data_IF_076391444873
#
_entry.id   IF_076391444873
#
_cell.length_a   1.000
_cell.length_b   1.000
_cell.length_c   1.000
_cell.angle_alpha   90.00
_cell.angle_beta   90.00
_cell.angle_gamma   90.00
#
_symmetry.space_group_name_H-M   'P 1'
#
loop_
_entity.id
_entity.type
_entity.pdbx_description
1 polymer ?
#
# COMPACT_ATOMS: atom_id res chain seq x y z
N UNK A 1 -20.56 15.53 -17.09
CA UNK A 1 -21.95 14.77 -16.49
C UNK A 1 -21.65 15.70 -14.82
N UNK A 2 -22.90 16.53 -14.86
CA UNK A 2 -23.37 16.87 -13.04
C UNK A 2 -23.08 16.02 -12.46
N UNK A 3 -22.39 16.58 -11.19
CA UNK A 3 -22.07 15.46 -9.67
C UNK A 3 -22.90 15.11 -8.96
N UNK A 4 -24.08 16.04 -8.84
CA UNK A 4 -25.32 16.11 -7.98
C UNK A 4 -26.23 14.13 -8.22
N UNK A 5 -25.72 13.96 -9.36
CA UNK A 5 -25.91 12.27 -9.14
C UNK A 5 -24.77 11.52 -9.76
N UNK A 6 -23.65 11.81 -9.15
CA UNK A 6 -22.49 11.07 -8.77
C UNK A 6 -22.30 10.86 -8.00
N UNK A 7 -22.04 9.80 -7.49
CA UNK A 7 -21.19 8.90 -5.77
C UNK A 7 -19.49 8.18 -6.16
N UNK A 8 -19.22 8.71 -5.53
CA UNK A 8 -17.87 7.94 -5.20
C UNK A 8 -17.41 6.87 -5.07
N UNK A 9 -16.68 5.71 -6.11
CA UNK A 9 -16.96 4.31 -6.15
C UNK A 9 -15.81 4.10 -6.05
N UNK A 10 -15.51 2.87 -5.21
CA UNK A 10 -14.52 1.67 -4.94
C UNK A 10 -14.82 0.37 -5.69
N UNK A 11 -13.52 0.00 -6.27
CA UNK A 11 -13.18 -1.56 -6.42
C UNK A 11 -12.91 -2.15 -5.24
N UNK A 12 -12.22 -3.86 -5.33
CA UNK A 12 -11.76 -4.27 -4.40
C UNK A 12 -10.37 -3.88 -3.98
N UNK A 13 -9.78 -3.63 -5.34
CA UNK A 13 -8.28 -3.14 -4.57
C UNK A 13 -8.18 -1.73 -4.62
N UNK A 14 -9.55 -1.18 -4.58
CA UNK A 14 -9.07 0.70 -3.56
C UNK A 14 -9.10 0.55 -2.24
N UNK A 15 -8.84 -0.69 -1.44
CA UNK A 15 -9.42 -1.28 0.08
C UNK A 15 -7.85 -1.64 -0.06
N UNK A 16 -7.62 -0.80 1.36
CA UNK A 16 -6.42 -1.56 2.14
C UNK A 16 -6.57 -1.28 3.65
N UNK A 17 -6.01 -1.83 4.30
CA UNK A 17 -5.99 -2.08 5.64
C UNK A 17 -5.37 -0.63 6.50
N UNK A 18 -6.31 0.23 7.02
CA UNK A 18 -6.18 1.20 7.40
C UNK A 18 -6.06 2.70 6.88
N UNK A 19 -6.15 2.35 5.47
CA UNK A 19 -6.03 3.15 4.26
C UNK A 19 -6.54 3.95 4.30
N UNK A 20 -6.64 5.56 4.11
CA UNK A 20 -7.36 6.47 3.68
C UNK A 20 -8.20 6.01 2.42
N UNK A 21 -9.56 6.39 2.06
CA UNK A 21 -10.25 5.99 0.95
C UNK A 21 -10.17 6.94 -0.08
N UNK A 22 -9.29 6.45 -1.80
CA UNK A 22 -9.37 7.37 -2.41
C UNK A 22 -9.94 7.08 -3.93
N UNK A 23 -11.20 7.15 -3.75
CA UNK A 23 -12.10 7.00 -4.49
C UNK A 23 -11.89 7.48 -5.97
N UNK A 24 -11.69 6.65 -7.28
CA UNK A 24 -10.83 7.06 -8.18
C UNK A 24 -11.97 6.78 -9.41
N UNK A 25 -12.98 6.07 -8.99
CA UNK A 25 -14.72 5.88 -9.88
C UNK A 25 -15.58 7.05 -9.47
N UNK A 26 -16.54 6.94 -10.27
CA UNK A 26 -17.34 7.59 -10.36
C UNK A 26 -18.74 6.98 -10.58
N UNK A 27 -20.06 6.52 -9.82
CA UNK A 27 -21.08 5.88 -10.46
C UNK A 27 -22.70 6.70 -10.49
N UNK A 28 -23.16 6.84 -11.50
CA UNK A 28 -24.48 7.12 -11.42
C UNK A 28 -25.13 6.66 -10.74
N UNK A 29 -25.67 7.59 -9.59
CA UNK A 29 -26.79 6.95 -9.02
C UNK A 29 -28.27 8.22 -8.68
N UNK A 30 -29.31 7.25 -9.70
CA UNK A 30 -30.34 7.78 -10.24
C UNK A 30 -31.21 7.88 -9.42
N UNK A 31 -30.96 8.66 -7.98
CA UNK A 31 -32.11 8.83 -6.55
C UNK A 31 -31.49 9.65 -6.17
N UNK A 32 -32.51 10.33 -5.29
CA UNK A 32 -32.32 11.34 -4.24
C UNK A 32 -32.37 9.90 -2.48
N UNK A 33 -31.36 10.54 -2.14
CA UNK A 33 -31.90 10.08 -0.83
C UNK A 33 -32.35 11.14 0.51
N UNK A 34 -33.24 10.72 1.29
CA UNK A 34 -34.15 12.01 2.10
C UNK A 34 -34.43 10.80 3.16
N UNK A 35 -33.45 11.18 4.10
CA UNK A 35 -33.13 10.06 5.63
C UNK A 35 -33.34 8.67 4.88
N UNK A 36 -34.35 7.92 5.58
CA UNK A 36 -34.66 6.08 5.10
C UNK A 36 -34.90 6.02 3.25
N UNK A 37 -35.59 6.89 3.05
CA UNK A 37 -36.15 6.83 1.80
C UNK A 37 -34.77 7.28 0.40
N UNK A 38 -35.26 6.75 -0.52
CA UNK A 38 -34.53 6.63 -1.34
C UNK A 38 -35.79 6.81 -2.85
N UNK A 39 -35.64 7.88 -3.28
CA UNK A 39 -36.57 8.74 -4.59
C UNK A 39 -36.25 8.61 -5.35
N UNK A 40 -36.60 7.87 -6.69
CA UNK A 40 -36.25 7.93 -8.19
C UNK A 40 -36.21 9.19 -9.15
N UNK A 41 -35.00 9.49 -9.90
CA UNK A 41 -34.94 10.49 -10.51
C UNK A 41 -35.47 10.43 -11.61
N UNK A 42 -36.64 11.23 -11.53
CA UNK A 42 -37.78 10.63 -13.30
C UNK A 42 -37.36 11.30 -14.35
N UNK A 43 -36.84 10.79 -15.44
CA UNK A 43 -36.67 11.39 -16.82
C UNK A 43 -37.14 13.15 -17.19
N UNK A 44 -37.98 13.56 -16.80
CA UNK A 44 -38.35 15.09 -16.58
C UNK A 44 -37.20 15.45 -16.13
N UNK A 45 -36.98 15.27 -14.76
CA UNK A 45 -35.89 15.62 -13.54
C UNK A 45 -34.52 16.12 -14.29
N UNK A 46 -34.19 14.76 -14.77
CA UNK A 46 -32.43 14.08 -15.74
C UNK A 46 -32.50 15.25 -16.68
N UNK A 47 -33.47 15.24 -17.27
CA UNK A 47 -33.12 16.20 -18.59
C UNK A 47 -33.30 18.07 -18.13
N UNK A 48 -33.91 17.91 -17.31
CA UNK A 48 -33.85 19.05 -16.89
C UNK A 48 -32.98 20.22 -16.19
N UNK A 49 -32.42 19.04 -14.76
CA UNK A 49 -31.13 19.48 -13.90
C UNK A 49 -29.86 18.84 -14.67
N UNK A 50 -29.79 17.64 -14.86
CA UNK A 50 -28.92 17.24 -15.19
C UNK A 50 -28.71 16.36 -16.76
N UNK A 51 -28.60 17.15 -17.92
CA UNK A 51 -28.74 17.47 -19.15
C UNK A 51 -27.56 16.80 -19.79
N UNK A 52 -26.59 16.63 -19.05
CA UNK A 52 -25.31 16.25 -19.34
C UNK A 52 -25.00 14.35 -19.27
N UNK A 53 -25.80 14.41 -17.85
CA UNK A 53 -26.06 12.77 -17.34
C UNK A 53 -27.06 12.40 -18.23
N UNK A 54 -28.07 12.97 -18.62
CA UNK A 54 -29.11 12.30 -19.73
C UNK A 54 -28.26 11.94 -20.99
N UNK A 55 -27.87 12.76 -21.42
CA UNK A 55 -27.34 12.89 -22.78
C UNK A 55 -26.43 11.28 -23.00
N UNK A 56 -25.39 11.37 -21.65
CA UNK A 56 -24.79 10.28 -21.48
C UNK A 56 -25.51 8.65 -21.23
N UNK A 57 -26.27 8.32 -20.37
CA UNK A 57 -27.58 7.64 -20.26
C UNK A 57 -27.92 7.57 -21.38
N UNK A 58 -28.63 8.39 -22.62
CA UNK A 58 -29.12 8.01 -23.69
C UNK A 58 -28.55 7.59 -24.93
N UNK A 59 -27.25 8.32 -24.96
CA UNK A 59 -26.06 7.54 -26.09
C UNK A 59 -25.97 6.05 -25.33
N UNK A 60 -25.99 5.15 -24.04
CA UNK A 60 -25.56 3.96 -23.90
C UNK A 60 -27.57 3.09 -23.23
N UNK A 61 -28.62 3.61 -24.11
CA UNK A 61 -29.95 3.47 -23.69
C UNK A 61 -29.83 2.07 -24.27
N UNK A 62 -29.61 1.27 -25.44
CA UNK A 62 -29.45 -0.16 -25.48
C UNK A 62 -28.84 -1.17 -24.75
N UNK A 63 -27.57 -0.60 -24.88
CA UNK A 63 -27.33 -1.48 -23.64
C UNK A 63 -27.70 -1.53 -22.19
N UNK A 64 -28.12 -0.64 -21.43
CA UNK A 64 -28.70 -0.10 -20.41
C UNK A 64 -30.17 -0.80 -20.03
N UNK A 65 -31.01 -0.89 -21.02
CA UNK A 65 -32.42 -1.86 -21.25
C UNK A 65 -31.99 -3.55 -21.58
N UNK A 66 -30.97 -3.84 -21.97
CA UNK A 66 -30.12 -5.17 -22.38
C UNK A 66 -30.11 -5.80 -20.94
N UNK A 67 -29.63 -4.74 -19.91
CA UNK A 67 -29.18 -5.43 -18.22
C UNK A 67 -30.26 -6.57 -17.86
N UNK A 68 -29.56 -7.93 -17.50
CA UNK A 68 -30.59 -8.48 -16.92
C UNK A 68 -31.20 -9.12 -18.01
N UNK A 69 -30.75 -9.40 -19.42
CA UNK A 69 -31.50 -10.35 -20.14
C UNK A 69 -32.46 -9.42 -20.56
N UNK A 70 -32.60 -8.36 -20.75
CA UNK A 70 -33.67 -7.40 -21.02
C UNK A 70 -34.98 -6.55 -20.15
N UNK A 71 -34.54 -7.45 -18.57
CA UNK A 71 -35.51 -6.94 -17.72
C UNK A 71 -35.46 -5.06 -17.51
N UNK A 72 -34.22 -4.58 -18.04
CA UNK A 72 -34.31 -2.68 -17.74
C UNK A 72 -35.68 -2.73 -19.04
N UNK A 73 -35.91 -3.14 -20.01
CA UNK A 73 -36.62 -2.37 -20.91
C UNK A 73 -38.17 -2.13 -20.68
N UNK A 74 -37.99 -1.25 -19.71
CA UNK A 74 -39.61 -0.07 -19.01
C UNK A 74 -38.79 1.38 -19.65
N UNK A 75 -39.88 2.20 -18.79
CA UNK A 75 -39.70 3.56 -18.54
C UNK A 75 -38.78 3.77 -17.74
N UNK A 76 -38.27 3.61 -16.27
CA UNK A 76 -37.37 3.56 -15.92
C UNK A 76 -36.04 2.85 -15.84
N UNK A 77 -35.82 2.69 -17.74
CA UNK A 77 -34.56 1.91 -18.04
C UNK A 77 -32.94 2.04 -17.60
N UNK A 78 -33.16 3.06 -16.90
CA UNK A 78 -31.89 4.26 -16.56
C UNK A 78 -31.59 3.35 -14.72
N UNK A 79 -33.09 3.06 -14.09
CA UNK A 79 -33.24 2.93 -12.91
C UNK A 79 -31.74 1.25 -12.04
N UNK A 80 -31.79 1.13 -10.84
CA UNK A 80 -30.75 -0.22 -10.23
C UNK A 80 -31.77 -1.66 -11.05
N UNK A 81 -31.19 -2.47 -11.17
CA UNK A 81 -31.94 -3.77 -11.67
C UNK A 81 -32.48 -4.31 -10.39
N UNK A 82 -31.69 -3.98 -9.07
CA UNK A 82 -32.31 -4.48 -7.92
C UNK A 82 -31.68 -3.40 -6.45
N UNK A 83 -32.73 -1.99 -6.73
CA UNK A 83 -32.62 -0.88 -5.68
C UNK A 83 -32.52 -1.79 -4.35
N UNK A 84 -31.62 -2.66 -3.70
CA UNK A 84 -31.09 -2.70 -2.33
C UNK A 84 -30.29 -1.99 -1.54
N UNK A 85 -30.85 -1.65 -0.43
CA UNK A 85 -29.50 -0.97 0.71
C UNK A 85 -28.96 0.71 -0.15
N UNK A 86 -30.04 0.98 -0.32
CA UNK A 86 -29.68 2.30 -1.42
C UNK A 86 -28.96 3.76 -0.44
N UNK A 87 -30.04 3.41 1.00
CA UNK A 87 -29.50 4.25 1.90
C UNK A 87 -28.85 4.08 2.98
N UNK A 88 -28.18 2.88 2.83
CA UNK A 88 -27.09 2.13 3.44
C UNK A 88 -25.74 2.68 3.48
N UNK A 89 -25.94 2.77 1.79
CA UNK A 89 -23.81 3.45 1.43
C UNK A 89 -23.66 4.93 2.43
N UNK A 90 -24.55 5.30 2.70
CA UNK A 90 -24.43 6.75 3.10
C UNK A 90 -23.64 6.97 4.25
N UNK A 91 -24.31 5.54 4.88
CA UNK A 91 -23.90 5.42 6.69
C UNK A 91 -22.39 5.08 6.68
N UNK A 92 -21.71 5.71 7.70
CA UNK A 92 -20.26 5.26 8.44
C UNK A 92 -20.85 3.97 8.30
N UNK A 93 -19.32 3.12 7.95
CA UNK A 93 -18.89 2.17 7.87
C UNK A 93 -17.36 1.26 7.64
N UNK A 94 -17.36 0.21 8.57
CA UNK A 94 -16.01 -0.44 8.16
C UNK A 94 -16.43 -1.51 6.84
N UNK A 95 -15.03 -0.95 5.73
CA UNK A 95 -15.33 -1.92 4.61
C UNK A 95 -13.70 -3.17 4.39
N UNK A 96 -14.12 -4.08 3.34
CA UNK A 96 -13.07 -4.69 3.46
C UNK A 96 -13.35 -5.62 2.12
N UNK A 97 -12.21 -5.87 1.23
CA UNK A 97 -12.46 -6.31 0.01
C UNK A 97 -13.08 -7.82 0.02
N UNK A 98 -13.91 -8.75 -0.67
CA UNK A 98 -14.10 -9.78 -0.63
C UNK A 98 -13.37 -10.80 -0.37
N UNK A 99 -12.08 -11.02 -1.52
CA UNK A 99 -10.96 -11.54 -1.53
C UNK A 99 -9.91 -10.74 -1.01
N UNK A 100 -8.91 -11.18 -0.21
CA UNK A 100 -7.82 -10.79 0.25
C UNK A 100 -6.80 -11.41 0.97
N UNK A 101 -5.49 -11.40 0.54
CA UNK A 101 -4.82 -11.95 1.58
C UNK A 101 -4.38 -11.15 2.87
N UNK A 102 -4.05 -11.50 3.63
CA UNK A 102 -4.46 -10.70 4.95
C UNK A 102 -5.56 -9.82 5.41
N UNK A 103 -6.06 -9.48 6.50
CA UNK A 103 -6.95 -8.39 6.52
C UNK A 103 -6.84 -6.91 6.56
N UNK A 104 -7.50 -6.44 5.42
CA UNK A 104 -7.98 -5.36 5.24
C UNK A 104 -9.25 -4.78 5.26
N UNK A 105 -9.26 -4.31 6.50
CA UNK A 105 -10.06 -3.28 6.99
C UNK A 105 -9.68 -2.11 6.79
N UNK A 106 -10.50 -1.05 6.42
CA UNK A 106 -10.24 -0.07 6.97
C UNK A 106 -11.84 0.93 7.18
N UNK A 107 -12.12 2.52 7.33
CA UNK A 107 -12.95 3.05 7.84
C UNK A 107 -13.29 4.05 6.30
N UNK A 108 -14.94 3.83 6.65
CA UNK A 108 -15.49 4.97 5.36
C UNK A 108 -16.49 5.55 6.06
N UNK A 109 -15.99 6.63 6.55
CA UNK A 109 -16.58 8.13 7.20
C UNK A 109 -17.29 8.70 6.57
N UNK A 110 -17.58 8.99 4.83
CA UNK A 110 -17.61 9.85 3.77
C UNK A 110 -18.71 8.40 2.97
N UNK A 111 -19.05 7.79 3.09
CA UNK A 111 -20.01 7.04 2.83
C UNK A 111 -20.14 6.54 1.29
N UNK A 112 -19.13 5.82 1.32
CA UNK A 112 -18.75 5.54 -0.04
C UNK A 112 -19.45 4.81 -0.81
N UNK A 113 -19.75 4.51 -2.46
CA UNK A 113 -20.36 3.18 -3.09
C UNK A 113 -19.38 2.59 -3.17
N UNK A 114 -19.86 1.02 -3.60
CA UNK A 114 -18.95 0.02 -4.34
C UNK A 114 -19.53 -0.99 -4.93
N UNK A 115 -18.95 -1.92 -5.78
CA UNK A 115 -19.16 -3.12 -6.27
C UNK A 115 -19.93 -4.38 -4.84
N UNK A 116 -19.91 -5.16 -5.18
CA UNK A 116 -19.94 -6.74 -4.59
C UNK A 116 -19.03 -7.34 -4.35
N UNK A 117 -17.83 -6.76 -4.51
CA UNK A 117 -16.18 -7.32 -4.27
C UNK A 117 -15.55 -6.58 -3.31
N UNK A 118 -16.18 -5.60 -2.08
CA UNK A 118 -16.33 -4.72 -1.27
C UNK A 118 -17.90 -5.21 -0.57
N UNK A 119 -17.04 -5.38 0.62
CA UNK A 119 -18.49 -5.61 2.04
C UNK A 119 -18.18 -4.85 2.92
N UNK A 120 -19.08 -4.38 3.25
CA UNK A 120 -19.49 -3.18 4.09
C UNK A 120 -20.35 -4.10 5.93
N UNK A 121 -19.80 -3.33 7.00
CA UNK A 121 -20.11 -4.05 8.07
C UNK A 121 -20.36 -2.81 8.81
N UNK A 122 -21.59 -2.50 9.16
CA UNK A 122 -22.59 -1.52 10.01
C UNK A 122 -22.72 -1.43 11.47
N UNK A 123 -21.71 -0.94 12.50
CA UNK A 123 -21.94 -1.43 13.75
C UNK A 123 -23.86 -0.90 14.04
N UNK A 124 -24.23 -1.88 14.78
CA UNK A 124 -25.73 -1.63 15.25
C UNK A 124 -25.59 -0.71 16.27
N UNK A 125 -26.37 0.03 16.73
CA UNK A 125 -26.73 1.10 18.00
C UNK A 125 -26.87 0.56 19.31
N UNK A 126 -27.03 -0.86 18.95
CA UNK A 126 -27.26 -1.89 20.38
C UNK A 126 -26.44 -2.47 20.96
N UNK A 127 -25.00 -2.52 20.85
CA UNK A 127 -23.81 -3.06 21.06
C UNK A 127 -23.04 -1.96 21.47
N UNK A 128 -22.46 -2.05 22.54
CA UNK A 128 -21.31 -1.65 23.17
C UNK A 128 -20.23 -1.79 22.31
N UNK A 129 -19.93 -1.32 21.14
CA UNK A 129 -18.96 -1.32 20.19
C UNK A 129 -18.41 0.03 19.01
N UNK A 130 -17.50 0.36 19.46
CA UNK A 130 -17.18 1.62 18.84
C UNK A 130 -16.48 1.04 17.30
N UNK A 131 -16.96 1.63 15.85
CA UNK A 131 -16.10 1.09 14.57
C UNK A 131 -14.76 1.31 14.42
N UNK A 132 -13.83 2.37 15.41
CA UNK A 132 -12.14 1.87 15.59
C UNK A 132 -11.86 0.98 16.34
N UNK A 133 -12.91 0.42 17.44
CA UNK A 133 -12.14 -0.66 18.30
C UNK A 133 -12.15 -1.79 17.43
N UNK A 134 -13.49 -2.23 16.34
CA UNK A 134 -13.51 -3.48 16.02
C UNK A 134 -12.74 -3.34 14.68
N UNK A 135 -12.43 -2.24 14.15
CA UNK A 135 -11.02 -1.95 13.18
C UNK A 135 -9.77 -2.44 13.76
N UNK A 136 -9.33 -2.47 14.71
CA UNK A 136 -8.24 -2.84 15.69
C UNK A 136 -8.27 -4.19 15.83
N UNK A 137 -9.33 -4.71 16.33
CA UNK A 137 -9.48 -5.93 16.80
C UNK A 137 -9.37 -6.72 15.19
N UNK A 138 -10.01 -6.64 14.01
CA UNK A 138 -10.71 -6.64 12.47
C UNK A 138 -9.53 -7.27 11.84
N UNK A 139 -8.33 -5.98 12.17
CA UNK A 139 -7.00 -6.15 11.00
C UNK A 139 -5.92 -6.94 12.51
N UNK A 140 -6.32 -7.29 13.00
CA UNK A 140 -5.11 -7.97 13.59
C UNK A 140 -4.42 -9.42 13.27
N UNK A 141 -3.74 -9.85 13.71
CA UNK A 141 -3.32 -10.95 13.20
C UNK A 141 -4.21 -12.47 13.90
N UNK A 142 -4.79 -12.42 14.75
CA UNK A 142 -6.14 -13.12 15.18
C UNK A 142 -6.85 -13.17 14.62
N UNK A 143 -8.11 -12.43 13.54
CA UNK A 143 -8.34 -12.81 12.65
C UNK A 143 -7.84 -13.52 11.34
N UNK A 144 -6.41 -12.95 11.21
CA UNK A 144 -6.24 -13.77 9.96
C UNK A 144 -6.17 -14.93 10.26
N UNK A 145 -5.50 -15.52 11.68
CA UNK A 145 -5.04 -16.66 11.97
C UNK A 145 -6.11 -17.73 12.18
N UNK A 146 -7.12 -16.83 12.34
CA UNK A 146 -8.69 -17.44 12.44
C UNK A 146 -8.98 -17.84 10.98
N UNK A 147 -9.38 -16.93 10.31
CA UNK A 147 -9.50 -16.98 8.85
C UNK A 147 -8.62 -18.18 8.02
N UNK A 148 -7.15 -18.58 8.73
CA UNK A 148 -6.60 -19.06 7.74
C UNK A 148 -6.98 -20.46 8.60
N UNK A 149 -7.17 -20.79 9.09
CA UNK A 149 -7.59 -22.19 9.81
C UNK A 149 -8.70 -22.46 9.19
N UNK A 150 -10.00 -21.81 8.96
CA UNK A 150 -11.43 -22.05 9.16
C UNK A 150 -11.85 -21.80 7.65
N UNK A 151 -11.35 -20.64 6.90
CA UNK A 151 -11.75 -20.07 5.99
C UNK A 151 -11.46 -20.66 4.43
N UNK A 152 -11.84 -20.14 3.59
CA UNK A 152 -12.09 -21.08 2.06
C UNK A 152 -10.70 -20.53 1.69
N UNK A 153 -9.67 -21.15 1.22
CA UNK A 153 -8.29 -20.70 0.73
C UNK A 153 -8.57 -20.47 -0.82
N UNK A 154 -7.89 -19.78 -1.74
CA UNK A 154 -8.36 -19.21 -2.87
C UNK A 154 -6.88 -19.41 -3.53
N UNK A 155 -6.61 -19.39 -4.71
CA UNK A 155 -4.99 -19.57 -5.57
C UNK A 155 -4.28 -18.17 -4.55
N UNK A 156 -3.15 -18.96 -4.57
CA UNK A 156 -2.42 -17.77 -4.05
C UNK A 156 -2.16 -17.21 -2.25
N UNK A 157 -2.98 -18.06 -1.47
CA UNK A 157 -3.16 -17.76 -0.44
C UNK A 157 -4.00 -16.55 0.32
N UNK A 158 -4.85 -16.10 -0.72
CA UNK A 158 -6.03 -15.35 -0.83
C UNK A 158 -7.28 -16.13 0.04
N UNK A 159 -8.24 -15.60 0.76
CA UNK A 159 -8.98 -16.06 1.49
C UNK A 159 -10.20 -14.81 1.52
N UNK A 160 -11.49 -15.57 1.79
CA UNK A 160 -13.23 -14.82 1.81
C UNK A 160 -13.03 -13.94 2.67
N UNK A 161 -13.67 -12.91 2.42
CA UNK A 161 -14.10 -12.19 3.50
C UNK A 161 -15.75 -11.52 3.40
N UNK A 162 -16.28 -12.72 3.51
CA UNK A 162 -17.67 -12.51 3.81
C UNK A 162 -18.83 -13.09 4.96
N UNK A 163 -19.88 -12.10 5.40
CA UNK A 163 -20.76 -12.69 6.19
C UNK A 163 -20.70 -14.09 6.81
N UNK A 164 -20.48 -15.05 6.17
CA UNK A 164 -20.87 -16.51 6.46
C UNK A 164 -18.93 -17.51 7.15
N UNK A 165 -17.91 -16.48 6.82
CA UNK A 165 -16.56 -16.56 6.95
C UNK A 165 -16.34 -15.70 8.43
N UNK A 166 -16.97 -14.40 8.47
CA UNK A 166 -16.67 -13.28 9.31
C UNK A 166 -17.82 -14.25 11.30
N UNK A 167 -18.48 -14.42 10.59
CA UNK A 167 -19.55 -14.64 11.60
C UNK A 167 -19.46 -15.40 12.76
N UNK A 168 -18.40 -16.57 12.52
CA UNK A 168 -18.23 -17.47 13.58
C UNK A 168 -16.78 -17.01 14.23
N UNK A 169 -16.22 -15.66 13.97
CA UNK A 169 -15.17 -14.60 14.79
C UNK A 169 -15.91 -14.16 15.82
N UNK A 170 -15.04 -14.29 17.15
CA UNK A 170 -15.87 -14.00 18.21
C UNK A 170 -14.89 -12.65 18.52
N UNK A 171 -15.54 -11.57 18.74
CA UNK A 171 -14.68 -10.01 19.44
C UNK A 171 -15.06 -10.25 20.67
N UNK A 172 -14.23 -9.33 21.23
CA UNK A 172 -13.64 -9.58 22.80
C UNK A 172 -15.30 -8.99 23.28
N UNK A 173 -15.65 -8.99 24.05
CA UNK A 173 -16.54 -7.71 24.72
C UNK A 173 -16.32 -7.31 25.90
N UNK A 174 -15.66 -5.93 25.52
CA UNK A 174 -15.39 -5.16 26.41
C UNK A 174 -16.77 -3.70 26.54
N UNK A 175 -16.72 -3.15 27.37
CA UNK A 175 -17.48 -1.71 27.17
C UNK A 175 -16.90 -0.58 26.62
N UNK A 176 -18.00 0.30 26.55
CA UNK A 176 -17.70 1.75 26.22
C UNK A 176 -17.70 2.79 27.09
N UNK A 177 -17.26 2.63 28.70
CA UNK A 177 -17.91 3.29 29.73
C UNK A 177 -16.43 3.48 30.65
N UNK A 178 -15.25 3.88 29.33
CA UNK A 178 -13.98 4.48 29.29
C UNK A 178 -14.28 5.58 30.53
N UNK A 179 -12.97 5.65 31.23
CA UNK A 179 -12.42 6.59 32.19
C UNK A 179 -11.80 7.97 31.51
N UNK A 180 -11.86 9.03 31.18
CA UNK A 180 -11.64 9.85 30.30
C UNK A 180 -10.34 10.46 30.53
N UNK A 181 -10.11 10.39 32.11
CA UNK A 181 -8.65 10.68 32.52
C UNK A 181 -7.67 9.55 32.10
N UNK A 182 -8.27 8.17 32.18
CA UNK A 182 -7.23 6.82 32.30
C UNK A 182 -7.38 6.85 30.74
N UNK A 183 -8.01 7.71 29.48
CA UNK A 183 -7.77 7.35 27.96
C UNK A 183 -6.90 8.55 27.74
N UNK A 184 -6.73 9.58 28.72
CA UNK A 184 -5.86 11.01 28.66
C UNK A 184 -4.42 10.25 28.77
N UNK A 185 -4.07 9.05 30.08
CA UNK A 185 -3.16 8.61 30.87
C UNK A 185 -2.42 7.95 29.70
N UNK A 186 -3.29 7.09 29.00
CA UNK A 186 -2.98 6.02 27.56
C UNK A 186 -2.06 6.98 26.44
N UNK A 187 -3.06 7.66 26.33
CA UNK A 187 -2.37 8.69 25.05
C UNK A 187 -1.12 9.38 25.26
N UNK A 188 -1.27 10.06 26.42
CA UNK A 188 0.11 10.44 26.70
C UNK A 188 1.00 9.86 27.15
N UNK A 189 1.02 8.10 27.37
CA UNK A 189 1.81 7.52 27.18
C UNK A 189 2.15 7.07 25.64
N UNK A 190 0.99 7.15 24.92
CA UNK A 190 1.43 6.62 23.33
C UNK A 190 2.17 8.06 22.75
N UNK A 191 2.09 9.14 23.08
CA UNK A 191 2.96 9.97 22.23
C UNK A 191 4.50 9.72 22.88
N UNK A 192 5.30 9.62 24.08
CA UNK A 192 6.18 9.24 24.41
C UNK A 192 6.90 7.84 24.00
N UNK A 193 5.92 7.05 23.58
CA UNK A 193 5.97 5.47 22.93
C UNK A 193 6.30 5.73 21.60
N UNK A 194 5.88 6.21 21.12
CA UNK A 194 6.36 6.38 19.74
C UNK A 194 7.59 7.11 19.41
N UNK A 195 7.26 8.70 19.89
CA UNK A 195 8.56 9.67 20.10
C UNK A 195 9.66 8.88 20.86
N UNK A 196 10.01 7.55 21.29
CA UNK A 196 11.03 6.38 21.79
C UNK A 196 11.49 7.59 23.32
N UNK A 197 10.64 8.14 23.80
CA UNK A 197 11.26 9.26 25.16
C UNK A 197 10.81 8.31 26.25
N UNK A 198 10.44 7.22 26.33
CA UNK A 198 9.91 6.64 27.38
C UNK A 198 10.31 4.85 26.90
N UNK A 199 10.70 4.34 27.92
CA UNK A 199 10.89 3.04 28.13
C UNK A 199 9.81 2.18 29.23
N UNK A 200 8.36 2.48 29.71
CA UNK A 200 7.69 2.49 30.60
C UNK A 200 6.62 1.25 29.76
N UNK A 201 6.11 0.76 30.70
CA UNK A 201 5.18 -0.22 30.29
C UNK A 201 3.82 0.38 29.46
N UNK A 202 2.80 -0.14 29.32
CA UNK A 202 1.98 0.34 28.50
C UNK A 202 0.55 0.39 30.11
N UNK A 203 0.02 1.14 29.96
CA UNK A 203 -0.51 1.72 31.47
C UNK A 203 -1.93 0.57 31.32
N UNK A 204 -2.35 -0.02 30.06
CA UNK A 204 -3.36 -0.90 30.13
C UNK A 204 -3.02 -2.31 30.38
N UNK A 205 -1.27 -2.70 30.11
CA UNK A 205 -0.30 -3.82 30.71
C UNK A 205 -0.54 -3.67 32.12
N UNK A 206 -0.18 -2.78 33.08
CA UNK A 206 -0.13 -2.67 34.67
C UNK A 206 -1.53 -2.77 35.04
N UNK A 207 -1.18 -3.29 36.58
CA UNK A 207 -2.01 -3.48 37.37
C UNK A 207 -3.17 -2.51 37.50
N UNK A 208 -2.87 -1.01 37.29
CA UNK A 208 -3.66 0.03 37.61
C UNK A 208 -4.64 0.09 37.03
N UNK A 209 -5.08 -0.84 35.64
CA UNK A 209 -5.89 -1.07 34.66
C UNK A 209 -6.31 -2.46 34.79
N UNK A 210 -8.01 -2.58 34.45
CA UNK A 210 -8.48 -3.73 34.24
C UNK A 210 -8.23 -3.46 32.18
N UNK A 211 -7.59 -4.77 32.20
CA UNK A 211 -7.60 -5.03 30.54
C UNK A 211 -9.03 -4.93 29.84
N UNK A 212 -10.05 -5.64 30.60
CA UNK A 212 -11.19 -6.19 29.64
C UNK A 212 -12.32 -4.33 30.54
N UNK A 213 -11.56 -3.40 30.29
CA UNK A 213 -12.41 -2.12 30.65
C UNK A 213 -12.60 -1.01 29.35
N UNK A 214 -13.48 -0.20 29.52
CA UNK A 214 -13.74 0.99 28.46
C UNK A 214 -12.76 1.90 27.93
N UNK A 215 -11.25 2.03 29.19
CA UNK A 215 -10.55 2.46 28.46
C UNK A 215 -9.64 1.55 27.36
N UNK A 216 -9.49 0.43 27.64
CA UNK A 216 -8.86 -0.60 26.44
C UNK A 216 -9.68 -0.29 25.57
N UNK A 217 -10.99 -0.02 25.50
CA UNK A 217 -11.91 -0.14 24.22
C UNK A 217 -11.14 1.12 23.56
N UNK A 218 -11.41 2.34 24.10
CA UNK A 218 -11.01 3.70 23.83
C UNK A 218 -9.89 3.71 23.48
N UNK A 219 -8.82 2.96 24.03
CA UNK A 219 -7.20 3.24 23.34
C UNK A 219 -6.92 2.50 22.62
N UNK A 220 -7.61 1.36 21.94
CA UNK A 220 -8.02 0.52 21.21
C UNK A 220 -8.25 1.02 19.38
N UNK A 221 -9.13 2.02 19.44
CA UNK A 221 -10.13 2.80 19.14
C UNK A 221 -8.89 4.12 18.55
N UNK A 222 -8.19 5.03 19.37
CA UNK A 222 -7.74 5.89 19.10
C UNK A 222 -6.33 5.15 18.58
N UNK A 223 -5.67 4.21 18.64
CA UNK A 223 -4.26 3.60 17.85
C UNK A 223 -4.96 3.20 16.37
N UNK A 224 -6.14 2.43 16.48
CA UNK A 224 -6.44 2.60 14.67
C UNK A 224 -6.85 4.16 14.29
N UNK A 225 -7.23 4.86 15.20
CA UNK A 225 -7.32 6.57 14.34
C UNK A 225 -5.64 7.25 14.03
N UNK A 226 -4.87 6.66 14.82
CA UNK A 226 -3.55 7.15 14.40
C UNK A 226 -2.72 6.17 13.37
N UNK A 227 -3.12 5.27 13.40
CA UNK A 227 -2.81 4.49 12.18
C UNK A 227 -3.23 4.83 11.16
N UNK A 228 -4.50 5.23 10.96
CA UNK A 228 -5.24 6.03 9.19
C UNK A 228 -4.51 7.26 9.63
N UNK A 229 -4.85 8.40 10.23
CA UNK A 229 -3.72 9.60 10.07
C UNK A 229 -2.33 9.12 9.62
N UNK A 230 -1.45 8.46 10.49
CA UNK A 230 -0.05 8.56 10.39
C UNK A 230 -0.18 7.80 8.32
N UNK A 231 -0.76 6.91 7.80
CA UNK A 231 -0.82 6.41 7.05
C UNK A 231 -1.39 7.73 5.45
N UNK A 232 -2.54 8.50 6.27
CA UNK A 232 -2.79 9.81 5.53
C UNK A 232 -1.68 11.09 5.63
N UNK A 233 -0.69 10.60 6.67
CA UNK A 233 0.25 11.67 6.22
C UNK A 233 1.58 11.30 5.51
N UNK A 234 1.56 9.64 5.26
CA UNK A 234 2.66 9.20 4.75
C UNK A 234 2.55 9.83 3.01
N UNK A 235 1.13 9.58 2.92
CA UNK A 235 0.40 9.12 1.74
C UNK A 235 0.26 10.95 0.83
N UNK A 236 0.71 11.61 1.60
CA UNK A 236 0.62 13.02 1.14
C UNK A 236 1.96 13.27 0.77
N UNK A 237 2.99 12.64 1.46
CA UNK A 237 4.80 12.59 1.11
C UNK A 237 4.72 12.62 -0.47
N UNK A 238 5.41 13.27 -1.38
CA UNK A 238 6.22 12.98 -2.80
C UNK A 238 7.17 11.69 -2.38
N UNK A 239 7.48 10.74 -2.72
CA UNK A 239 8.74 10.10 -2.50
C UNK A 239 9.08 9.93 -4.52
N UNK A 240 8.94 10.43 -4.93
CA UNK A 240 9.72 10.25 -6.99
C UNK A 240 10.60 11.81 -6.65
N UNK A 241 11.89 11.27 -6.55
CA UNK A 241 13.36 12.01 -6.48
C UNK A 241 13.16 12.99 -7.97
N UNK A 242 12.56 12.37 -8.93
CA UNK A 242 12.79 13.07 -10.60
C UNK A 242 11.83 14.59 -10.52
N UNK A 243 10.59 14.58 -9.50
CA UNK A 243 9.60 15.64 -9.19
C UNK A 243 10.88 16.87 -8.27
N UNK A 244 12.12 16.39 -7.55
CA UNK A 244 12.89 17.41 -7.10
C UNK A 244 13.93 17.78 -7.68
N UNK A 245 13.93 16.97 -8.35
CA UNK A 245 14.99 17.36 -9.60
C UNK A 245 14.77 17.98 -10.55
N UNK A 246 13.82 18.18 -11.01
CA UNK A 246 12.99 18.93 -12.21
C UNK A 246 14.21 18.77 -13.31
N UNK A 247 14.22 20.53 -13.85
CA UNK A 247 15.17 20.35 -15.15
C UNK A 247 16.12 20.78 -14.28
N UNK A 248 17.32 19.45 -15.08
CA UNK A 248 18.73 19.56 -14.74
C UNK A 248 19.79 19.34 -16.25
N UNK A 249 20.81 19.75 -15.90
CA UNK A 249 21.82 19.87 -17.07
C UNK A 249 22.85 18.51 -16.83
N UNK A 250 23.05 17.80 -17.77
CA UNK A 250 24.38 16.32 -17.89
C UNK A 250 25.88 17.07 -16.92
N UNK A 251 25.71 16.09 -15.99
CA UNK A 251 26.77 15.73 -15.48
C UNK A 251 28.11 15.03 -16.26
N UNK A 252 28.72 14.41 -15.25
CA UNK A 252 29.80 13.20 -15.25
C UNK A 252 28.96 11.97 -15.93
N UNK A 253 29.98 10.97 -16.20
CA UNK A 253 29.52 9.61 -16.38
C UNK A 253 30.11 9.08 -15.48
N UNK A 254 29.01 7.77 -14.97
CA UNK A 254 29.15 7.41 -13.66
C UNK A 254 30.89 7.03 -13.62
N UNK A 255 31.15 6.76 -14.90
CA UNK A 255 32.77 5.55 -15.18
C UNK A 255 33.31 6.79 -15.74
N UNK A 256 33.27 8.08 -15.22
CA UNK A 256 34.30 8.86 -15.49
C UNK A 256 34.78 9.68 -13.88
N UNK A 257 34.06 9.21 -12.95
CA UNK A 257 34.20 9.98 -11.35
C UNK A 257 36.03 9.04 -11.30
N UNK A 258 36.29 10.21 -10.68
CA UNK A 258 37.81 10.17 -10.46
C UNK A 258 38.08 8.73 -9.25
N UNK A 259 36.72 8.83 -8.52
CA UNK A 259 36.48 8.20 -6.96
C UNK A 259 36.35 6.60 -7.85
N UNK A 260 35.97 6.34 -9.09
CA UNK A 260 35.69 5.32 -9.36
C UNK A 260 36.90 3.95 -9.61
N UNK A 261 36.93 3.21 -8.86
CA UNK A 261 37.57 1.87 -9.50
C UNK A 261 36.81 0.77 -9.47
N UNK A 262 37.11 -0.81 -10.18
CA UNK A 262 36.69 -2.05 -10.53
C UNK A 262 36.68 -2.93 -9.21
N UNK A 263 35.08 -3.52 -8.87
CA UNK A 263 35.75 -3.94 -7.81
C UNK A 263 36.62 -4.95 -8.22
N UNK A 264 36.92 -5.94 -6.77
CA UNK A 264 37.94 -7.12 -7.50
C UNK A 264 37.02 -8.50 -7.50
N UNK A 265 37.31 -9.41 -8.79
CA UNK A 265 36.69 -10.04 -9.76
C UNK A 265 35.10 -9.53 -10.67
N UNK A 266 35.12 -8.19 -10.55
CA UNK A 266 33.77 -7.88 -11.13
C UNK A 266 34.21 -8.31 -13.13
N UNK A 267 36.01 -8.39 -13.44
CA UNK A 267 36.18 -8.55 -14.40
C UNK A 267 36.01 -10.10 -15.01
N UNK A 268 35.78 -10.96 -13.97
CA UNK A 268 35.39 -12.28 -14.02
C UNK A 268 34.34 -12.77 -14.41
N UNK A 269 33.40 -12.02 -13.39
CA UNK A 269 31.80 -12.39 -13.34
C UNK A 269 31.15 -12.07 -14.55
N UNK A 270 30.15 -12.99 -14.48
CA UNK A 270 29.00 -12.46 -15.93
C UNK A 270 28.51 -11.22 -16.24
N UNK A 271 28.85 -10.52 -15.02
CA UNK A 271 28.11 -9.23 -15.46
C UNK A 271 29.32 -7.69 -16.41
N UNK A 272 30.59 -8.41 -16.33
CA UNK A 272 31.39 -8.23 -17.38
C UNK A 272 31.39 -8.93 -19.23
N UNK A 273 30.86 -10.07 -18.89
CA UNK A 273 30.12 -10.44 -19.95
C UNK A 273 29.39 -9.58 -21.04
N UNK A 274 29.45 -10.27 -22.45
CA UNK A 274 28.71 -9.74 -23.31
C UNK A 274 27.70 -10.58 -24.28
N UNK A 275 26.93 -9.66 -24.98
CA UNK A 275 26.51 -10.79 -25.93
C UNK A 275 26.78 -11.55 -27.05
N UNK A 276 27.75 -11.84 -26.94
CA UNK A 276 28.84 -12.62 -27.96
C UNK A 276 28.43 -13.80 -26.85
N UNK A 277 28.98 -13.61 -25.90
CA UNK A 277 29.31 -14.97 -25.21
C UNK A 277 27.77 -15.36 -24.05
N UNK A 278 27.12 -14.42 -24.20
CA UNK A 278 25.08 -14.79 -22.94
C UNK A 278 24.88 -13.74 -24.31
N UNK A 279 23.90 -14.61 -25.04
CA UNK A 279 22.56 -13.88 -25.51
C UNK A 279 21.68 -13.70 -24.40
N UNK A 280 20.68 -12.94 -25.09
CA UNK A 280 20.06 -11.89 -24.09
C UNK A 280 20.16 -11.57 -22.40
N UNK A 281 21.83 -11.43 -22.33
CA UNK A 281 22.24 -10.72 -21.02
C UNK A 281 21.81 -9.24 -20.96
N UNK A 282 21.16 -9.17 -18.98
CA UNK A 282 20.74 -8.08 -19.24
C UNK A 282 20.65 -7.54 -17.87
N UNK A 283 20.74 -6.58 -16.77
CA UNK A 283 20.65 -6.10 -15.60
C UNK A 283 19.41 -6.39 -15.11
N UNK A 284 19.19 -7.05 -14.13
CA UNK A 284 18.17 -7.21 -13.52
C UNK A 284 17.55 -6.48 -12.13
N UNK A 285 18.49 -6.65 -11.07
CA UNK A 285 18.34 -5.61 -9.99
C UNK A 285 19.56 -4.65 -9.88
N UNK A 286 19.31 -3.55 -9.26
CA UNK A 286 20.45 -2.78 -8.88
C UNK A 286 20.41 -2.24 -7.34
N UNK A 287 21.62 -2.76 -6.79
CA UNK A 287 21.60 -2.58 -5.29
C UNK A 287 22.64 -1.76 -4.55
N UNK A 288 22.73 -0.38 -3.99
CA UNK A 288 23.39 0.59 -3.53
C UNK A 288 24.16 0.40 -1.75
N UNK A 289 25.31 0.05 -1.69
CA UNK A 289 25.31 -0.28 -0.59
C UNK A 289 26.45 0.64 0.11
N UNK A 290 26.26 1.67 0.94
CA UNK A 290 27.23 2.78 1.30
C UNK A 290 27.95 2.07 3.38
N UNK A 291 29.39 1.81 3.04
CA UNK A 291 30.03 1.59 4.09
C UNK A 291 30.87 2.64 5.00
N UNK A 292 30.46 4.05 4.06
CA UNK A 292 30.69 5.53 4.87
C UNK A 292 31.90 5.87 4.34
N UNK A 293 33.12 5.15 3.83
CA UNK A 293 34.19 4.99 3.31
C UNK A 293 34.22 4.61 1.73
N UNK A 294 33.10 3.63 1.74
CA UNK A 294 32.96 3.41 0.25
C UNK A 294 31.17 3.32 -0.36
N UNK A 295 31.19 3.61 -1.34
CA UNK A 295 29.75 3.31 -2.16
C UNK A 295 29.85 2.25 -3.10
N UNK A 296 29.42 0.90 -3.00
CA UNK A 296 29.06 -0.21 -3.79
C UNK A 296 27.99 -0.15 -4.58
N UNK A 297 28.18 -0.65 -5.95
CA UNK A 297 27.01 -0.53 -6.48
C UNK A 297 27.04 -1.77 -7.22
N UNK A 298 26.24 -2.74 -6.77
CA UNK A 298 25.56 -3.73 -6.87
C UNK A 298 24.58 -4.06 -8.02
N UNK A 299 25.03 -5.27 -8.57
CA UNK A 299 23.94 -5.63 -9.84
C UNK A 299 23.92 -7.18 -9.85
N UNK A 300 22.37 -7.65 -10.15
CA UNK A 300 22.23 -8.99 -10.86
C UNK A 300 22.36 -8.74 -12.58
N UNK A 301 22.75 -10.24 -12.71
CA UNK A 301 22.40 -10.52 -14.43
C UNK A 301 21.28 -11.04 -14.49
N UNK A 302 20.44 -10.88 -15.12
CA UNK A 302 19.17 -11.65 -16.38
C UNK A 302 19.78 -12.34 -17.41
N UNK A 303 19.67 -13.36 -17.66
CA UNK A 303 19.89 -14.13 -19.38
C UNK A 303 18.77 -15.40 -19.09
N UNK A 304 18.92 -16.06 -20.57
CA UNK A 304 18.49 -17.43 -20.74
C UNK A 304 19.72 -18.72 -21.30
N UNK A 305 19.36 -18.98 -19.86
CA UNK A 305 19.94 -20.18 -19.69
C UNK A 305 20.13 -20.98 -21.13
N UNK A 306 21.13 -21.84 -21.44
CA UNK A 306 21.02 -22.61 -22.76
C UNK A 306 20.49 -23.85 -22.45
N UNK A 307 20.50 -24.51 -21.18
CA UNK A 307 19.85 -25.56 -20.59
C UNK A 307 18.56 -25.17 -19.17
N UNK A 308 17.53 -24.78 -20.35
CA UNK A 308 16.22 -24.22 -18.73
C UNK A 308 15.69 -24.81 -17.96
N UNK A 309 16.21 -26.46 -18.61
CA UNK A 309 15.63 -27.40 -17.36
C UNK A 309 16.63 -27.17 -15.92
N UNK A 310 17.73 -27.07 -15.86
CA UNK A 310 18.44 -26.75 -14.62
C UNK A 310 18.57 -25.70 -14.03
N UNK A 311 17.49 -24.44 -14.24
CA UNK A 311 17.46 -23.53 -13.76
C UNK A 311 15.71 -22.87 -13.45
N UNK A 312 15.63 -22.42 -12.32
CA UNK A 312 14.11 -21.30 -12.00
C UNK A 312 14.51 -19.91 -13.43
N UNK A 313 13.41 -20.42 -14.38
CA UNK A 313 13.34 -19.50 -15.10
C UNK A 313 11.70 -18.54 -14.89
N UNK A 314 11.50 -17.18 -15.10
CA UNK A 314 10.16 -16.57 -15.31
C UNK A 314 9.49 -16.84 -16.51
N UNK A 315 8.74 -16.52 -16.65
CA UNK A 315 7.66 -16.67 -17.59
C UNK A 315 8.03 -16.03 -18.72
N UNK A 316 9.42 -15.45 -19.26
CA UNK A 316 10.15 -15.44 -20.60
C UNK A 316 11.52 -16.15 -20.18
N UNK A 317 11.25 -17.03 -19.83
CA UNK A 317 12.72 -17.63 -19.47
C UNK A 317 14.10 -17.53 -19.28
N UNK A 318 13.92 -16.36 -18.28
CA UNK A 318 15.17 -15.59 -18.05
C UNK A 318 15.02 -16.11 -16.71
N UNK A 319 16.41 -16.74 -16.42
CA UNK A 319 16.95 -16.80 -14.65
C UNK A 319 17.89 -15.55 -14.25
N UNK A 320 18.03 -15.46 -12.85
CA UNK A 320 18.47 -14.19 -12.38
C UNK A 320 19.61 -14.69 -11.51
N UNK A 321 20.71 -14.31 -11.56
CA UNK A 321 21.84 -14.50 -10.82
C UNK A 321 22.08 -14.08 -8.99
N UNK A 322 22.88 -14.06 -8.55
CA UNK A 322 23.51 -13.39 -7.12
C UNK A 322 23.69 -12.37 -7.95
N UNK A 323 23.65 -11.26 -6.64
CA UNK A 323 24.37 -10.21 -6.63
C UNK A 323 26.01 -9.78 -6.78
N UNK A 324 26.22 -9.05 -7.58
CA UNK A 324 27.43 -8.84 -8.13
C UNK A 324 28.10 -7.13 -7.71
N UNK A 325 29.39 -6.92 -7.38
CA UNK A 325 29.46 -5.87 -6.74
C UNK A 325 30.70 -5.20 -8.66
N UNK A 326 29.67 -4.38 -9.15
CA UNK A 326 29.49 -3.90 -10.42
C UNK A 326 30.90 -2.52 -10.72
N UNK A 327 30.44 -1.80 -9.46
CA UNK A 327 31.32 -0.14 -9.13
C UNK A 327 31.94 0.24 -8.01
N UNK A 328 33.03 0.30 -7.78
CA UNK A 328 33.17 0.61 -6.05
C UNK A 328 33.46 2.56 -6.06
N UNK A 329 32.95 2.82 -5.47
CA UNK A 329 33.65 4.22 -5.41
C UNK A 329 33.95 4.70 -4.00
N UNK A 330 35.12 5.33 -4.07
CA UNK A 330 36.56 5.77 -2.54
C UNK A 330 36.17 7.05 -2.53
N UNK A 331 35.93 7.96 -1.58
CA UNK A 331 36.44 9.07 -0.83
C UNK A 331 34.99 10.39 -1.87
N UNK A 332 34.29 9.06 -2.37
CA UNK A 332 32.80 10.57 -3.15
C UNK A 332 32.93 11.63 -1.65
N UNK A 333 32.61 12.68 -2.15
CA UNK A 333 31.52 13.71 -1.29
C UNK A 333 29.91 13.14 -1.01
N UNK A 334 29.71 13.33 0.65
CA UNK A 334 28.17 13.16 0.64
C UNK A 334 27.17 13.62 -0.30
N UNK A 335 27.33 14.33 -1.06
CA UNK A 335 26.50 15.00 -2.03
C UNK A 335 26.48 14.25 -3.49
N UNK A 336 27.40 13.85 -4.00
CA UNK A 336 27.97 12.76 -4.78
C UNK A 336 27.16 11.37 -4.30
N UNK A 337 27.31 11.09 -3.25
CA UNK A 337 27.03 9.64 -2.50
C UNK A 337 25.40 9.63 -2.76
N UNK A 338 24.82 10.99 -2.13
CA UNK A 338 23.56 10.86 -2.21
C UNK A 338 23.27 10.82 -3.95
N UNK A 339 23.56 11.71 -5.10
CA UNK A 339 23.63 12.12 -6.16
C UNK A 339 23.11 9.79 -6.77
N UNK A 340 24.21 9.29 -6.32
CA UNK A 340 24.61 8.08 -7.09
C UNK A 340 23.30 7.33 -6.22
N UNK A 341 23.23 7.10 -5.24
CA UNK A 341 22.33 6.54 -4.51
C UNK A 341 20.94 6.42 -5.01
N UNK A 342 20.71 7.41 -5.11
CA UNK A 342 18.88 7.36 -5.17
C UNK A 342 18.90 7.84 -6.92
N UNK A 343 19.63 8.46 -7.37
CA UNK A 343 18.98 8.98 -9.14
C UNK A 343 19.65 7.41 -9.93
N UNK A 344 20.97 6.62 -9.51
CA UNK A 344 21.18 5.26 -10.70
C UNK A 344 20.26 4.59 -10.30
N UNK A 345 19.43 4.18 -9.39
CA UNK A 345 18.53 3.14 -9.57
C UNK A 345 17.36 3.70 -10.14
N UNK A 346 17.16 4.73 -10.34
CA UNK A 346 16.11 5.48 -11.22
C UNK A 346 16.77 5.11 -12.44
N UNK A 347 17.37 5.82 -12.74
CA UNK A 347 18.02 5.55 -14.20
C UNK A 347 17.98 4.43 -15.00
N UNK A 348 18.09 3.18 -13.89
CA UNK A 348 18.31 1.79 -14.24
C UNK A 348 17.09 1.24 -14.27
N UNK A 349 15.97 1.35 -13.38
CA UNK A 349 14.23 1.16 -13.37
C UNK A 349 13.30 1.95 -14.97
N UNK A 350 13.49 2.95 -15.23
CA UNK A 350 13.51 4.12 -16.33
C UNK A 350 14.12 2.96 -17.76
N UNK A 351 15.25 2.44 -17.58
CA UNK A 351 15.91 2.05 -18.93
C UNK A 351 15.67 2.95 -20.30
N UNK A 352 15.37 2.15 -21.24
CA UNK A 352 15.23 2.71 -22.47
C UNK A 352 15.87 4.60 -23.00
N UNK A 353 17.33 4.36 -22.49
CA UNK A 353 18.08 5.67 -22.85
C UNK A 353 18.05 6.73 -21.88
N UNK A 354 16.97 6.40 -20.70
CA UNK A 354 17.37 7.77 -19.47
C UNK A 354 18.69 8.12 -18.57
N UNK A 355 19.00 9.31 -18.34
CA UNK A 355 20.19 9.17 -18.27
C UNK A 355 21.40 8.42 -18.89
N UNK A 356 21.12 8.23 -20.45
CA UNK A 356 22.20 7.60 -21.48
C UNK A 356 22.48 5.41 -21.17
N UNK A 357 21.55 5.53 -19.93
CA UNK A 357 21.89 3.79 -19.17
C UNK A 357 20.93 2.95 -20.56
N UNK A 358 21.59 1.96 -20.68
CA UNK A 358 20.76 0.71 -21.60
C UNK A 358 20.98 -0.47 -20.86
N UNK A 359 19.64 -1.10 -20.60
CA UNK A 359 19.61 -2.51 -19.64
C UNK A 359 20.50 -3.68 -20.42
N UNK A 360 20.47 -3.74 -21.38
CA UNK A 360 21.19 -4.91 -22.10
C UNK A 360 22.68 -4.86 -22.44
N UNK A 361 23.47 -6.34 -22.26
CA UNK A 361 24.66 -6.25 -23.05
C UNK A 361 24.48 -5.55 -24.45
N UNK A 362 25.54 -5.67 -25.32
CA UNK A 362 25.71 -5.96 -26.59
C UNK A 362 27.26 -6.57 -26.99
N UNK A 363 26.92 -6.81 -27.97
CA UNK A 363 28.83 -7.40 -28.32
C UNK A 363 30.19 -6.73 -28.21
N UNK A 364 29.70 -5.63 -28.41
CA UNK A 364 30.55 -4.74 -27.61
C UNK A 364 30.74 -4.09 -26.45
N UNK A 365 29.52 -4.22 -25.31
CA UNK A 365 29.30 -3.49 -24.49
C UNK A 365 28.71 -4.22 -23.18
N UNK A 366 29.50 -4.14 -22.53
CA UNK A 366 29.01 -5.41 -21.26
C UNK A 366 28.20 -4.94 -19.97
N UNK A 367 27.40 -5.59 -19.14
CA UNK A 367 26.48 -4.45 -17.95
C UNK A 367 27.41 -3.50 -17.33
N UNK A 368 28.60 -3.80 -17.02
CA UNK A 368 29.41 -2.92 -16.69
C UNK A 368 29.90 -1.90 -17.23
N UNK A 369 30.17 -1.71 -18.23
CA UNK A 369 30.52 -0.82 -19.16
C UNK A 369 28.63 -0.15 -20.07
N UNK A 370 27.67 -0.31 -19.89
CA UNK A 370 26.40 0.04 -19.41
C UNK A 370 26.12 0.84 -18.57
N UNK A 371 26.79 0.31 -17.47
CA UNK A 371 26.41 1.49 -16.17
C UNK A 371 27.43 2.33 -16.07
N UNK A 372 28.39 2.59 -16.66
CA UNK A 372 29.33 3.22 -16.21
C UNK A 372 29.26 4.43 -17.22
N UNK A 373 28.15 4.23 -18.53
CA UNK A 373 27.64 4.93 -19.56
C UNK A 373 26.96 6.06 -18.76
N UNK A 374 26.09 5.71 -17.22
CA UNK A 374 25.48 6.20 -17.25
C UNK A 374 25.84 7.49 -16.45
N UNK A 375 24.36 8.57 -16.95
CA UNK A 375 24.95 9.95 -16.89
C UNK A 375 24.42 10.56 -15.62
N UNK A 376 24.72 11.08 -14.63
CA UNK A 376 24.39 11.97 -13.94
C UNK A 376 24.16 13.12 -14.26
N UNK A 377 23.02 13.46 -13.40
CA UNK A 377 22.85 14.81 -13.31
C UNK A 377 23.84 15.88 -12.87
N UNK A 378 24.00 17.18 -13.78
CA UNK A 378 25.01 17.85 -12.62
C UNK A 378 24.99 18.55 -11.23
N UNK A 379 26.06 17.55 -10.69
CA UNK A 379 25.72 18.24 -9.36
C UNK A 379 24.69 20.05 -8.59
N UNK A 380 25.71 20.60 -9.65
CA UNK A 380 25.19 22.03 -8.50
C UNK A 380 23.68 22.83 -8.80
N UNK A 381 23.37 21.68 -9.98
CA UNK A 381 21.67 21.85 -10.44
C UNK A 381 20.84 21.04 -9.60
N UNK A 382 21.37 20.19 -8.95
CA UNK A 382 20.79 19.15 -8.11
C UNK A 382 20.61 19.11 -6.37
N UNK A 383 21.72 19.61 -6.26
CA UNK A 383 22.14 19.49 -4.63
C UNK A 383 20.92 19.64 -4.05
N UNK A 384 20.15 20.94 -3.86
CA UNK A 384 19.64 21.22 -3.10
C UNK A 384 18.12 20.32 -3.17
N UNK A 385 17.21 20.10 -4.27
CA UNK A 385 16.55 18.86 -5.19
C UNK A 385 16.84 17.46 -3.77
N UNK A 386 17.66 17.01 -4.23
CA UNK A 386 18.24 15.98 -3.26
C UNK A 386 18.35 16.03 -2.08
N UNK A 387 18.94 17.01 -1.43
CA UNK A 387 18.39 17.47 0.03
C UNK A 387 17.15 17.59 0.20
N UNK A 388 16.08 18.20 -0.40
CA UNK A 388 14.52 18.37 -0.07
C UNK A 388 13.69 16.75 -0.48
N UNK A 389 14.38 15.94 -0.63
CA UNK A 389 13.95 14.86 -1.52
C UNK A 389 14.47 14.07 -0.04
N UNK A 390 15.41 13.53 0.32
CA UNK A 390 16.12 12.96 1.65
C UNK A 390 15.68 13.39 2.59
N UNK A 391 14.95 14.17 2.69
CA UNK A 391 14.12 15.47 4.13
C UNK A 391 12.99 14.71 3.92
N UNK A 392 12.38 14.66 2.99
CA UNK A 392 11.28 13.83 2.52
C UNK A 392 10.70 12.52 3.09
N UNK A 393 11.85 11.70 2.51
CA UNK A 393 12.15 9.88 2.85
C UNK A 393 12.07 10.11 4.23
N UNK A 394 13.39 10.71 4.63
CA UNK A 394 13.56 10.56 6.26
C UNK A 394 12.20 10.46 6.50
N UNK A 395 11.53 11.70 6.65
CA UNK A 395 10.38 11.75 7.30
C UNK A 395 9.39 10.58 6.88
N UNK A 396 8.83 10.21 5.56
CA UNK A 396 8.15 9.07 5.36
C UNK A 396 8.89 7.79 6.06
N UNK A 397 10.20 7.32 5.77
CA UNK A 397 10.56 6.51 6.74
C UNK A 397 10.63 6.72 8.44
N UNK A 398 10.19 7.93 9.14
CA UNK A 398 10.07 7.93 10.50
C UNK A 398 8.71 7.20 10.51
N UNK A 399 7.72 7.99 9.63
CA UNK A 399 6.27 7.48 9.68
C UNK A 399 5.92 6.57 9.39
N UNK A 400 6.48 5.45 8.44
CA UNK A 400 6.33 3.93 8.53
C UNK A 400 6.87 3.39 9.65
N UNK A 401 7.94 3.91 10.16
CA UNK A 401 8.35 3.18 11.61
C UNK A 401 7.32 3.38 12.78
N UNK A 402 6.88 4.52 12.47
CA UNK A 402 5.71 4.90 14.07
C UNK A 402 4.57 3.67 13.35
N UNK A 403 3.62 3.92 11.99
CA UNK A 403 2.49 2.54 11.54
C UNK A 403 3.06 1.41 12.04
N UNK A 404 4.28 0.95 12.23
CA UNK A 404 4.66 -0.18 12.63
C UNK A 404 4.80 -0.29 14.07
N UNK A 405 4.72 0.52 14.83
CA UNK A 405 5.13 0.36 16.42
C UNK A 405 3.65 0.26 16.67
N UNK A 406 2.91 0.87 16.06
CA UNK A 406 1.45 1.27 16.84
C UNK A 406 0.84 -0.07 16.46
N UNK A 407 0.80 -0.55 14.87
CA UNK A 407 0.58 -1.98 14.97
C UNK A 407 0.60 -3.05 15.90
N UNK A 408 1.91 -3.39 15.70
CA UNK A 408 2.31 -4.40 17.22
C UNK A 408 1.88 -3.67 18.45
N UNK A 409 1.84 -2.98 18.32
CA UNK A 409 0.77 -2.61 19.80
C UNK A 409 -0.64 -2.77 20.17
N UNK A 410 -1.17 -2.19 18.71
CA UNK A 410 -2.82 -3.04 18.53
C UNK A 410 -2.62 -4.00 18.80
N UNK A 411 -1.56 -5.47 18.18
CA UNK A 411 -1.47 -6.67 17.76
C UNK A 411 -1.20 -7.27 19.72
N UNK A 412 -0.30 -6.61 20.32
CA UNK A 412 -0.16 -7.19 21.59
C UNK A 412 -1.35 -7.03 22.55
N UNK A 413 -2.15 -5.93 22.22
CA UNK A 413 -3.32 -5.87 23.22
C UNK A 413 -4.45 -6.90 22.92
N UNK A 414 -4.91 -7.00 21.70
CA UNK A 414 -5.54 -7.45 20.94
C UNK A 414 -5.17 -9.28 21.54
N UNK A 415 -4.25 -9.81 21.35
CA UNK A 415 -3.71 -10.73 22.11
C UNK A 415 -4.06 -11.03 23.72
N UNK A 416 -3.12 -10.10 24.50
CA UNK A 416 -3.55 -9.85 25.60
C UNK A 416 -5.27 -10.23 25.83
N UNK A 417 -6.26 -9.44 25.45
CA UNK A 417 -7.73 -9.76 24.91
C UNK A 417 -8.24 -11.19 24.87
N UNK A 418 -7.69 -11.51 24.25
CA UNK A 418 -7.64 -13.14 23.79
C UNK A 418 -7.27 -14.37 24.50
N UNK A 419 -6.50 -13.33 25.42
CA UNK A 419 -5.66 -14.58 26.89
C UNK A 419 -4.79 -15.32 25.99
N UNK A 420 -4.05 -14.81 24.58
CA UNK A 420 -3.00 -15.86 24.12
C UNK A 420 -1.63 -15.96 25.06
N UNK A 421 -1.22 -16.79 25.02
CA UNK A 421 0.28 -17.00 25.81
C UNK A 421 1.55 -16.89 24.65
N UNK A 422 2.81 -16.70 25.31
CA UNK A 422 3.65 -16.56 24.12
C UNK A 422 3.83 -17.48 23.29
N UNK A 423 3.83 -18.60 23.34
CA UNK A 423 3.77 -20.12 22.51
C UNK A 423 2.53 -19.64 21.41
N UNK A 424 1.65 -19.54 22.09
CA UNK A 424 0.89 -19.48 21.42
C UNK A 424 0.51 -17.97 20.13
N UNK A 425 1.31 -16.73 20.40
CA UNK A 425 1.53 -15.43 20.12
C UNK A 425 2.34 -15.70 19.10
N UNK A 426 3.29 -16.50 19.23
CA UNK A 426 4.12 -16.60 17.92
C UNK A 426 4.02 -18.05 16.76
N UNK A 427 2.95 -18.67 17.72
CA UNK A 427 2.13 -20.06 16.41
C UNK A 427 1.11 -18.77 15.27
N UNK A 428 0.40 -17.88 16.18
CA UNK A 428 -0.06 -16.95 15.10
C UNK A 428 0.25 -15.88 14.51
N UNK A 429 1.88 -15.56 14.91
CA UNK A 429 2.70 -14.77 13.78
C UNK A 429 3.24 -15.66 12.90
N UNK A 430 3.76 -16.73 12.92
CA UNK A 430 4.19 -17.54 11.81
C UNK A 430 3.21 -17.89 10.90
N UNK A 431 1.79 -17.43 11.09
CA UNK A 431 1.10 -17.63 9.66
C UNK A 431 0.67 -16.57 9.28
N UNK A 432 1.54 -15.36 9.43
CA UNK A 432 2.21 -13.97 8.37
C UNK A 432 3.15 -14.44 7.40
N UNK A 433 4.13 -15.17 7.59
CA UNK A 433 5.51 -15.68 7.02
C UNK A 433 5.00 -16.25 5.93
N UNK A 434 3.97 -17.55 6.14
CA UNK A 434 3.61 -17.97 5.23
C UNK A 434 2.61 -17.99 4.17
#
# INVERSE_FOLDING_TARGET
MEPGLLKPFLKGNDVHRYDPLEPRYWVIFPYHIDGEDAEFVEEEELEQRYPRTYEYLRQHEDDLRNREGGKMDHERWYDYVYPKNLTDFQKEKIITPEISYGPNFTYDSDGTYHTTKVYGLLVNDSVDFSPEYLLSVLNSPTLWFFLSNTGYTLRGGYFTFKTNYLNPFSVPQIPTDSDADSVEECQEWYEKFISQSTTEECPIFTEQFDLRSGTTHDFLGFLAEEIIQLKAQHDQLNLNILDYLGTYSNGQQLGELAEYQPPQGAAESIIAETSETRDSLRVGSIDIVDSGSKLEVKLTARYKPDDPEDFETDQWGYTETQSYSAMEFIGLSEEMKAIIKEFVPVAVEEAGGFANFRETATKTNSLIDRLKKTTLPAQDDVSDGIQRYLSTKNRAENIQYQIEKTDDLINRIVYALYGFEDDEVERIESTLEE
#
